data_IF_042904341051
#
_entry.id   IF_042904341051
#
_cell.length_a   1.000
_cell.length_b   1.000
_cell.length_c   1.000
_cell.angle_alpha   90.00
_cell.angle_beta   90.00
_cell.angle_gamma   90.00
#
_symmetry.space_group_name_H-M   'P 1'
#
loop_
_entity.id
_entity.type
_entity.pdbx_description
1 polymer ?
#
# COMPACT_ATOMS: atom_id res chain seq x y z
N UNK A 1 -9.22 3.19 17.65
CA UNK A 1 -7.96 2.16 17.08
C UNK A 1 -7.08 2.48 16.77
N UNK A 2 -6.37 1.37 16.88
CA UNK A 2 -4.81 1.42 17.00
C UNK A 2 -4.07 1.01 15.81
N UNK A 3 -2.39 1.43 15.49
CA UNK A 3 -1.99 1.80 14.07
C UNK A 3 -2.51 0.53 13.21
N UNK A 4 -2.58 -0.55 13.91
CA UNK A 4 -2.51 -1.83 13.83
C UNK A 4 -4.31 -2.36 12.65
N UNK A 5 -5.14 -1.59 13.29
CA UNK A 5 -5.98 -1.89 12.99
C UNK A 5 -6.72 -1.24 11.88
N UNK A 6 -6.30 -0.03 11.78
CA UNK A 6 -6.02 1.08 10.83
C UNK A 6 -5.30 0.60 9.82
N UNK A 7 -4.31 0.06 9.65
CA UNK A 7 -3.37 -0.82 8.33
C UNK A 7 -4.55 -1.99 7.82
N UNK A 8 -4.44 -2.61 8.57
CA UNK A 8 -5.80 -3.63 8.08
C UNK A 8 -6.78 -3.21 7.18
N UNK A 9 -7.45 -2.21 7.89
CA UNK A 9 -8.79 -1.53 7.09
C UNK A 9 -8.21 -1.14 5.83
N UNK A 10 -6.96 -0.49 5.64
CA UNK A 10 -7.07 0.52 4.84
C UNK A 10 -6.18 -0.59 3.33
N UNK A 11 -5.56 -1.65 3.93
CA UNK A 11 -5.39 -3.01 3.21
C UNK A 11 -6.79 -3.61 2.79
N UNK A 12 -8.03 -3.98 3.71
CA UNK A 12 -8.83 -4.17 3.53
C UNK A 12 -9.60 -3.40 2.19
N UNK A 13 -9.76 -2.24 2.63
CA UNK A 13 -10.44 -1.67 1.37
C UNK A 13 -10.16 -1.29 0.12
N UNK A 14 -8.94 -1.74 0.05
CA UNK A 14 -7.74 -1.61 -1.30
C UNK A 14 -7.08 -0.03 -1.30
N UNK A 15 -7.14 0.40 -0.05
CA UNK A 15 -6.89 2.31 0.27
C UNK A 15 -4.89 1.98 -0.13
N UNK A 16 -4.71 1.97 -0.81
CA UNK A 16 -3.22 2.02 -1.36
C UNK A 16 -2.73 3.37 -0.86
N UNK A 17 -2.87 4.30 -0.92
CA UNK A 17 -2.76 5.71 -0.34
C UNK A 17 -2.24 5.94 1.07
N UNK A 18 -3.60 5.70 1.67
CA UNK A 18 -3.57 5.29 3.41
C UNK A 18 -2.39 4.26 3.18
N UNK A 19 -2.75 3.08 3.42
CA UNK A 19 -2.05 2.02 3.52
C UNK A 19 -0.43 2.29 3.19
N UNK A 20 -0.48 3.29 2.25
CA UNK A 20 1.18 3.71 2.56
C UNK A 20 1.70 4.91 3.37
N UNK A 21 0.89 6.03 3.35
CA UNK A 21 0.92 6.79 4.78
C UNK A 21 1.08 6.28 6.03
N UNK A 22 0.50 4.85 6.41
CA UNK A 22 0.15 4.52 8.06
C UNK A 22 2.13 3.69 7.93
N UNK A 23 2.41 2.91 6.90
CA UNK A 23 3.66 2.34 6.96
C UNK A 23 4.80 3.40 7.02
N UNK A 24 4.95 4.51 6.09
CA UNK A 24 6.03 6.15 6.45
C UNK A 24 5.82 6.23 7.52
N UNK A 25 4.68 6.37 8.09
CA UNK A 25 4.62 6.79 9.72
C UNK A 25 4.20 5.77 10.95
N UNK A 26 5.27 4.92 11.12
CA UNK A 26 5.52 3.84 11.83
C UNK A 26 5.09 5.04 13.26
N UNK A 27 4.69 4.24 14.15
CA UNK A 27 4.10 4.28 15.76
C UNK A 27 5.24 3.82 16.27
N UNK A 28 6.34 4.91 16.83
CA UNK A 28 7.15 4.43 17.73
C UNK A 28 7.38 3.50 18.72
N UNK A 29 6.48 3.98 19.69
CA UNK A 29 5.49 3.22 21.16
C UNK A 29 4.54 2.56 21.11
N UNK A 30 4.37 2.23 19.92
CA UNK A 30 3.16 0.78 19.61
C UNK A 30 3.43 -0.54 19.87
N UNK A 31 4.53 -0.82 19.90
CA UNK A 31 5.00 -2.03 19.32
C UNK A 31 5.78 -2.61 21.26
N UNK A 32 4.69 -2.94 21.75
CA UNK A 32 5.40 -3.60 23.13
C UNK A 32 5.82 -5.09 23.24
N UNK A 33 5.48 -6.03 22.20
CA UNK A 33 5.54 -7.09 22.03
C UNK A 33 5.91 -8.00 20.85
N UNK A 34 6.40 -9.65 20.97
CA UNK A 34 7.13 -9.77 20.01
C UNK A 34 5.94 -9.97 18.64
N UNK A 35 4.56 -10.41 18.97
CA UNK A 35 3.61 -10.69 18.22
C UNK A 35 2.88 -9.45 17.62
N UNK A 36 2.88 -8.31 17.75
CA UNK A 36 2.91 -6.91 17.58
C UNK A 36 3.86 -6.76 16.85
N UNK A 37 5.11 -7.15 16.48
CA UNK A 37 6.17 -6.46 15.71
C UNK A 37 5.97 -7.77 14.17
N UNK A 38 5.45 -8.99 14.76
CA UNK A 38 5.55 -10.04 13.89
C UNK A 38 4.01 -9.22 12.75
N UNK A 39 2.57 -8.91 13.47
CA UNK A 39 1.92 -8.55 12.85
C UNK A 39 2.41 -7.33 12.09
N UNK A 40 2.83 -6.22 12.50
CA UNK A 40 3.36 -5.31 12.09
C UNK A 40 3.94 -5.39 10.51
N UNK A 41 5.10 -6.31 10.92
CA UNK A 41 6.07 -6.61 9.77
C UNK A 41 4.83 -7.71 8.41
N UNK A 42 4.10 -8.49 8.94
CA UNK A 42 3.06 -9.03 7.78
C UNK A 42 2.33 -8.26 7.19
N UNK A 43 1.39 -7.09 7.57
CA UNK A 43 1.07 -6.07 7.19
C UNK A 43 1.68 -4.77 6.31
N UNK A 44 2.90 -4.55 6.73
CA UNK A 44 4.11 -4.01 5.57
C UNK A 44 4.13 -4.62 4.73
N UNK A 45 4.53 -6.12 4.72
CA UNK A 45 4.51 -7.12 3.65
C UNK A 45 3.56 -6.90 2.81
N UNK A 46 2.39 -7.53 3.03
CA UNK A 46 0.99 -7.03 2.06
C UNK A 46 0.88 -5.75 1.84
N UNK A 47 0.98 -4.99 2.56
CA UNK A 47 0.97 -3.32 1.67
C UNK A 47 1.83 -3.22 0.78
N UNK A 48 3.49 -3.57 1.09
CA UNK A 48 4.45 -3.37 -0.25
C UNK A 48 3.78 -4.29 -1.42
N UNK A 49 3.12 -5.55 -1.48
CA UNK A 49 2.85 -6.08 -2.79
C UNK A 49 1.44 -5.06 -3.00
N UNK A 50 0.67 -4.64 -2.30
CA UNK A 50 -0.43 -4.17 -2.94
C UNK A 50 -0.16 -2.76 -3.99
N UNK A 51 1.01 -1.77 -3.18
CA UNK A 51 1.58 -0.43 -4.09
C UNK A 51 2.21 -1.69 -5.19
N UNK A 52 2.83 -2.82 -5.23
CA UNK A 52 3.68 -3.04 -6.38
C UNK A 52 2.58 -3.49 -7.63
N UNK A 53 1.57 -4.22 -7.13
CA UNK A 53 0.52 -4.21 -8.09
C UNK A 53 -0.47 -2.90 -8.20
N UNK A 54 -0.22 -1.84 -7.77
CA UNK A 54 -0.82 -0.36 -8.34
C UNK A 54 -0.22 0.22 -9.13
N UNK A 55 1.17 -0.03 -8.93
CA UNK A 55 2.42 0.57 -9.94
C UNK A 55 2.10 -0.19 -11.17
N UNK A 56 1.85 -1.81 -11.19
CA UNK A 56 1.79 -2.45 -12.22
C UNK A 56 0.72 -1.52 -13.42
N UNK A 57 -0.55 -1.42 -12.39
CA UNK A 57 -2.08 -0.81 -13.18
C UNK A 57 -1.68 0.41 -13.86
N UNK A 58 -0.62 1.55 -12.97
CA UNK A 58 -0.47 2.73 -13.47
C UNK A 58 0.48 2.43 -14.80
N UNK A 59 1.68 1.47 -15.14
CA UNK A 59 2.46 1.32 -16.23
C UNK A 59 1.70 0.85 -17.28
N UNK A 60 0.67 0.10 -17.22
CA UNK A 60 -0.52 -0.46 -18.51
C UNK A 60 -1.23 0.88 -18.73
N UNK A 61 -1.88 1.50 -17.81
CA UNK A 61 -2.62 2.42 -18.30
C UNK A 61 -1.32 3.79 -19.25
N UNK A 62 -0.55 3.83 -18.38
CA UNK A 62 0.43 5.05 -19.34
C UNK A 62 0.79 4.53 -20.49
N UNK A 63 0.80 2.99 -21.10
CA UNK A 63 1.32 2.35 -22.17
C UNK A 63 -0.04 2.75 -23.22
N UNK A 64 -1.07 2.76 -22.48
CA UNK A 64 -2.40 2.74 -23.43
C UNK A 64 -2.92 4.06 -23.69
N UNK A 65 -2.41 5.46 -22.96
CA UNK A 65 -2.50 6.61 -23.31
C UNK A 65 -1.12 6.83 -24.25
N UNK A 66 -0.30 6.02 -24.29
CA UNK A 66 0.75 6.81 -25.14
C UNK A 66 0.62 5.66 -26.75
N UNK A 67 -0.04 4.74 -26.52
CA UNK A 67 -0.94 4.22 -27.89
C UNK A 67 -1.56 5.16 -28.44
N UNK A 68 -2.65 5.69 -27.56
CA UNK A 68 -3.98 6.67 -28.13
C UNK A 68 -3.53 8.33 -28.72
N UNK A 69 -2.52 8.79 -27.77
CA UNK A 69 -1.92 9.63 -28.22
C UNK A 69 -1.27 9.58 -29.83
N UNK A 70 -0.67 8.43 -29.73
CA UNK A 70 0.29 8.06 -30.90
C UNK A 70 -0.77 7.77 -32.57
N UNK A 71 -1.84 7.41 -32.02
CA UNK A 71 -2.87 7.24 -33.55
C UNK A 71 -3.40 8.54 -33.12
N UNK A 72 -3.55 9.67 -32.21
CA UNK A 72 -4.13 11.13 -32.97
C UNK A 72 -2.99 11.79 -33.91
N UNK A 73 -1.94 11.59 -33.24
CA UNK A 73 -0.65 12.14 -34.35
C UNK A 73 -0.75 11.39 -36.10
#
# INVERSE_FOLDING_TARGET
MDWIDRLKIAILEGDTQKAYELVTHLPKDSFKDMDSLLIAQELIAQTIEMLENDQEKVKKQMLQIKMAKKFLE
#
